data_IF_390467754521
#
_entry.id   IF_390467754521
#
_cell.length_a   1.000
_cell.length_b   1.000
_cell.length_c   1.000
_cell.angle_alpha   90.00
_cell.angle_beta   90.00
_cell.angle_gamma   90.00
#
_symmetry.space_group_name_H-M   'P 1'
#
loop_
_entity.id
_entity.type
_entity.pdbx_description
1 polymer ?
#
# COMPACT_ATOMS: atom_id res chain seq x y z
N UNK A 1 8.59 0.06 -5.30
CA UNK A 1 8.67 -1.20 -4.21
C UNK A 1 7.06 -1.48 -4.34
N UNK A 2 5.89 -0.59 -3.44
CA UNK A 2 4.38 -0.27 -3.23
C UNK A 2 4.04 -1.34 -4.55
N UNK A 3 4.41 -0.99 -6.15
CA UNK A 3 3.70 -1.58 -6.83
C UNK A 3 4.26 -3.34 -7.15
N UNK A 4 5.69 -3.25 -6.77
CA UNK A 4 6.10 -4.99 -6.49
C UNK A 4 5.37 -5.33 -4.83
N UNK A 5 5.15 -5.03 -4.17
CA UNK A 5 4.73 -5.96 -2.72
C UNK A 5 3.02 -5.77 -2.69
N UNK A 6 2.50 -4.95 -3.84
CA UNK A 6 0.70 -5.31 -3.29
C UNK A 6 0.02 -4.95 -4.43
N UNK A 7 0.94 -4.82 -5.56
CA UNK A 7 0.14 -4.95 -6.93
C UNK A 7 -1.06 -4.06 -7.08
N UNK A 8 -2.07 -4.98 -7.56
CA UNK A 8 -3.19 -4.50 -7.80
C UNK A 8 -3.79 -3.70 -6.58
N UNK A 9 -3.71 -4.17 -5.16
CA UNK A 9 -4.60 -3.35 -4.48
C UNK A 9 -4.02 -2.19 -3.91
N UNK A 10 -2.52 -1.88 -4.53
CA UNK A 10 -2.27 -0.36 -4.30
C UNK A 10 -2.59 0.64 -5.49
N UNK A 11 -2.38 -0.12 -7.21
CA UNK A 11 -3.25 0.12 -8.40
C UNK A 11 -3.98 0.92 -8.20
N UNK A 12 -5.96 -0.04 -7.55
CA UNK A 12 -6.59 0.74 -8.14
C UNK A 12 -6.86 1.80 -7.00
N UNK A 13 -6.50 2.09 -6.13
CA UNK A 13 -6.80 3.58 -5.28
C UNK A 13 -6.13 4.47 -5.82
N UNK A 14 -4.77 4.42 -6.01
CA UNK A 14 -3.99 5.73 -6.92
C UNK A 14 -4.21 5.94 -8.28
N UNK A 15 -4.75 4.78 -9.05
CA UNK A 15 -6.11 5.24 -10.22
C UNK A 15 -7.24 5.94 -9.93
N UNK A 16 -7.94 5.45 -8.51
CA UNK A 16 -9.39 6.08 -8.38
C UNK A 16 -8.75 7.91 -7.83
N UNK A 17 -7.62 7.81 -6.85
CA UNK A 17 -7.58 9.00 -6.46
C UNK A 17 -7.03 10.01 -7.70
N UNK A 18 -6.18 9.81 -8.91
CA UNK A 18 -5.63 10.11 -10.03
C UNK A 18 -6.95 10.76 -10.67
N UNK A 19 -8.06 9.98 -10.68
CA UNK A 19 -9.40 10.51 -11.30
C UNK A 19 -10.17 11.75 -10.43
N UNK A 20 -10.47 11.26 -9.36
CA UNK A 20 -10.83 12.20 -9.16
C UNK A 20 -10.86 13.37 -8.05
N UNK A 21 -9.98 12.98 -7.53
CA UNK A 21 -8.73 14.47 -6.49
C UNK A 21 -8.79 15.45 -7.08
N UNK A 22 -8.51 16.30 -8.07
CA UNK A 22 -8.06 17.10 -8.76
C UNK A 22 -9.01 18.57 -8.65
N UNK A 23 -10.92 18.35 -8.45
CA UNK A 23 -11.25 19.16 -7.74
C UNK A 23 -11.24 19.15 -6.36
N UNK A 24 -10.90 18.24 -5.53
CA UNK A 24 -10.98 18.93 -4.46
C UNK A 24 -9.13 18.64 -3.89
N UNK A 25 -8.73 19.28 -4.26
CA UNK A 25 -7.07 20.12 -4.24
C UNK A 25 -6.13 18.59 -3.76
N UNK A 26 -6.30 17.49 -4.07
CA UNK A 26 -5.48 16.18 -3.68
C UNK A 26 -4.06 16.48 -5.72
N UNK A 27 -3.56 15.93 -5.15
CA UNK A 27 -1.98 16.04 -6.30
C UNK A 27 -0.96 14.99 -5.94
N UNK A 28 -1.35 13.98 -6.85
CA UNK A 28 -0.02 12.63 -6.99
C UNK A 28 1.02 12.89 -7.25
N UNK A 29 2.10 12.65 -6.68
CA UNK A 29 3.80 12.56 -7.48
C UNK A 29 4.26 11.41 -6.92
N UNK A 30 4.43 10.31 -8.04
CA UNK A 30 4.48 9.24 -8.77
C UNK A 30 6.07 8.86 -8.70
N UNK A 31 7.03 8.86 -7.97
CA UNK A 31 8.71 8.22 -8.74
C UNK A 31 8.83 7.03 -9.24
N UNK A 32 9.57 6.55 -9.68
CA UNK A 32 10.65 5.01 -9.64
C UNK A 32 11.40 4.63 -10.29
N UNK A 33 12.63 4.51 -10.12
CA UNK A 33 13.78 4.14 -10.62
C UNK A 33 14.19 2.97 -11.56
N UNK A 34 12.45 2.38 -11.11
CA UNK A 34 12.79 0.72 -12.31
C UNK A 34 11.23 0.84 -13.59
N UNK A 35 11.29 1.62 -14.50
CA UNK A 35 10.55 2.00 -15.22
C UNK A 35 10.25 0.87 -16.23
N UNK A 36 9.68 -0.42 -15.61
CA UNK A 36 9.14 -1.24 -16.34
C UNK A 36 8.00 -1.05 -16.39
N UNK A 37 7.05 -2.10 -17.53
CA UNK A 37 5.39 -2.23 -17.70
C UNK A 37 4.70 -3.15 -16.50
N UNK A 38 5.19 -3.10 -15.55
CA UNK A 38 4.58 -3.89 -14.27
C UNK A 38 5.21 -2.94 -13.61
N UNK A 39 5.32 -1.60 -13.44
CA UNK A 39 5.25 -0.66 -12.68
C UNK A 39 4.59 0.53 -12.94
N UNK A 40 5.13 0.95 -14.62
CA UNK A 40 4.22 2.00 -15.01
C UNK A 40 3.27 1.31 -15.70
N UNK A 41 2.36 0.60 -15.31
CA UNK A 41 0.83 -0.12 -16.24
C UNK A 41 -0.09 1.05 -17.05
N UNK A 42 -0.61 0.32 -17.93
CA UNK A 42 -1.39 1.42 -18.56
C UNK A 42 -2.70 2.31 -18.23
N UNK A 43 -3.01 1.48 -16.78
CA UNK A 43 -3.93 2.25 -15.63
C UNK A 43 -3.35 3.68 -15.19
N UNK A 44 -1.89 3.16 -14.51
CA UNK A 44 -0.98 4.60 -14.47
C UNK A 44 -0.80 5.51 -15.51
N UNK A 45 -0.48 4.88 -16.24
CA UNK A 45 -0.38 5.98 -17.86
C UNK A 45 -1.67 6.47 -17.83
N UNK A 46 -2.96 6.26 -18.16
CA UNK A 46 -4.15 6.85 -18.63
C UNK A 46 -4.19 7.75 -17.32
N UNK A 47 -4.08 7.62 -15.91
CA UNK A 47 -4.78 8.63 -15.04
C UNK A 47 -3.51 9.55 -14.60
N UNK A 48 -2.52 9.79 -15.09
CA UNK A 48 -1.43 10.22 -14.82
C UNK A 48 -0.39 11.01 -16.46
N UNK A 49 -1.11 11.86 -16.99
CA UNK A 49 -1.08 12.72 -18.07
C UNK A 49 0.18 13.59 -18.13
N UNK A 50 0.84 14.04 -17.36
CA UNK A 50 1.71 14.54 -17.18
C UNK A 50 3.33 13.68 -16.44
N UNK A 51 4.01 13.49 -17.42
CA UNK A 51 5.44 12.59 -16.98
C UNK A 51 6.44 13.13 -17.31
N UNK A 52 7.36 12.88 -16.60
CA UNK A 52 8.70 13.02 -16.27
C UNK A 52 9.78 11.95 -16.52
N UNK A 53 10.49 12.35 -17.32
CA UNK A 53 11.66 11.32 -17.40
C UNK A 53 13.07 11.93 -17.16
N UNK A 54 13.91 11.66 -16.34
CA UNK A 54 15.27 11.78 -16.34
C UNK A 54 16.06 10.80 -17.46
N UNK A 55 17.71 10.60 -17.21
CA UNK A 55 17.90 9.60 -18.20
C UNK A 55 17.86 7.87 -17.66
N UNK A 56 17.23 7.69 -18.69
CA UNK A 56 17.53 5.79 -18.35
C UNK A 56 18.43 5.28 -18.87
N UNK A 57 18.57 3.82 -19.20
CA UNK A 57 19.37 3.12 -20.01
C UNK A 57 18.83 2.65 -21.15
N UNK A 58 17.55 2.58 -21.35
CA UNK A 58 16.79 1.71 -22.83
C UNK A 58 16.14 3.20 -23.47
N UNK A 59 15.74 2.84 -24.61
CA UNK A 59 14.93 3.05 -25.84
C UNK A 59 13.49 2.69 -25.18
N UNK A 60 13.70 1.72 -24.38
CA UNK A 60 12.44 1.08 -23.90
C UNK A 60 11.90 1.32 -23.06
N UNK A 61 12.54 1.49 -21.99
CA UNK A 61 12.65 2.20 -20.46
C UNK A 61 11.86 4.12 -20.90
N UNK A 62 12.71 4.21 -21.82
CA UNK A 62 11.94 5.64 -22.00
C UNK A 62 10.53 5.84 -22.72
N UNK A 63 9.99 4.78 -23.17
CA UNK A 63 8.90 4.32 -24.03
C UNK A 63 7.89 3.84 -23.34
N UNK A 64 8.45 3.44 -21.85
CA UNK A 64 7.60 3.37 -20.80
C UNK A 64 7.36 4.05 -20.00
N UNK A 65 7.96 5.22 -20.11
CA UNK A 65 7.81 6.52 -19.30
C UNK A 65 7.04 7.29 -19.88
N UNK A 66 7.24 7.67 -21.03
CA UNK A 66 6.95 8.52 -21.77
C UNK A 66 5.75 8.48 -23.21
N UNK A 67 6.37 7.30 -23.41
CA UNK A 67 5.42 6.72 -24.62
C UNK A 67 6.01 6.84 -25.72
N UNK A 68 7.27 7.77 -25.64
CA UNK A 68 8.37 8.49 -26.69
C UNK A 68 9.79 7.73 -26.56
N UNK A 69 10.82 7.95 -27.41
CA UNK A 69 12.24 7.74 -27.13
C UNK A 69 13.08 8.98 -27.02
N UNK A 70 13.82 9.19 -26.33
CA UNK A 70 14.89 10.41 -25.67
C UNK A 70 15.47 10.33 -24.96
N UNK A 71 14.89 9.62 -23.80
CA UNK A 71 15.04 9.83 -22.38
C UNK A 71 16.36 9.10 -22.24
N UNK A 72 16.73 8.10 -23.21
CA UNK A 72 17.85 7.08 -23.04
C UNK A 72 19.52 8.23 -23.60
N UNK A 73 18.59 9.37 -24.06
CA UNK A 73 20.31 10.39 -24.87
C UNK A 73 19.97 11.32 -23.94
N UNK A 74 19.47 11.55 -22.66
CA UNK A 74 20.08 12.64 -21.58
C UNK A 74 21.29 12.48 -20.88
N UNK A 75 22.01 13.45 -20.98
CA UNK A 75 23.16 13.17 -20.57
C UNK A 75 23.33 13.22 -18.71
N UNK A 76 22.30 12.94 -18.30
CA UNK A 76 21.54 13.48 -16.64
C UNK A 76 22.43 14.43 -15.91
N UNK A 77 22.30 14.19 -14.45
CA UNK A 77 22.92 15.54 -13.25
C UNK A 77 22.01 16.20 -13.84
N UNK A 78 20.61 16.24 -13.70
CA UNK A 78 19.48 16.84 -14.16
C UNK A 78 18.65 16.76 -15.12
N UNK A 79 19.35 16.96 -16.63
CA UNK A 79 18.83 16.80 -17.65
C UNK A 79 17.31 15.75 -17.97
N UNK A 80 16.47 16.07 -18.12
CA UNK A 80 15.14 15.64 -18.10
C UNK A 80 14.42 16.00 -19.33
N UNK A 81 13.00 14.76 -19.32
CA UNK A 81 12.23 15.07 -20.86
C UNK A 81 10.50 15.30 -19.55
N UNK A 82 9.91 16.40 -19.96
CA UNK A 82 8.85 16.62 -19.86
C UNK A 82 7.67 15.90 -21.23
N UNK A 83 6.85 15.05 -20.52
CA UNK A 83 5.75 15.09 -21.52
C UNK A 83 4.38 15.72 -21.37
N UNK A 84 3.44 16.35 -21.97
CA UNK A 84 2.33 16.66 -21.26
C UNK A 84 1.75 16.47 -22.22
N UNK A 85 0.53 15.83 -22.41
CA UNK A 85 -0.19 15.14 -23.75
C UNK A 85 0.88 14.48 -24.90
N UNK A 86 0.72 15.34 -26.02
CA UNK A 86 2.01 15.10 -27.19
C UNK A 86 2.99 15.92 -27.50
N UNK A 87 3.17 16.96 -26.68
CA UNK A 87 4.34 17.68 -25.98
C UNK A 87 5.36 17.35 -25.41
N UNK A 88 6.83 16.87 -26.04
CA UNK A 88 8.32 16.88 -25.36
C UNK A 88 8.78 18.15 -24.78
N UNK A 89 9.09 18.07 -23.82
CA UNK A 89 9.55 19.61 -24.05
C UNK A 89 11.54 19.14 -22.95
N UNK A 90 12.29 19.35 -23.40
CA UNK A 90 13.88 19.13 -22.84
C UNK A 90 13.68 19.97 -21.79
N UNK A 91 13.88 19.79 -20.74
CA UNK A 91 14.17 20.58 -19.17
C UNK A 91 15.72 20.49 -18.51
N UNK A 92 16.14 21.84 -18.36
CA UNK A 92 17.07 21.35 -17.13
C UNK A 92 17.00 21.71 -15.18
N UNK A 93 16.64 20.22 -14.54
CA UNK A 93 16.53 20.27 -12.98
C UNK A 93 17.38 21.25 -12.56
N UNK A 94 16.98 22.39 -11.46
CA UNK A 94 17.34 23.04 -10.57
C UNK A 94 18.37 22.06 -9.71
N UNK A 95 19.76 22.14 -9.33
CA UNK A 95 20.51 21.10 -8.67
C UNK A 95 19.89 22.15 -7.06
N UNK A 96 19.87 21.18 -5.99
CA UNK A 96 20.00 21.53 -4.58
C UNK A 96 20.26 20.32 -3.83
N UNK A 97 21.53 20.80 -3.04
CA UNK A 97 22.07 19.97 -2.19
C UNK A 97 21.45 19.04 -0.70
N UNK A 98 22.16 18.60 -0.75
CA UNK A 98 21.51 18.00 0.90
C UNK A 98 21.70 19.47 1.93
N UNK A 99 22.63 20.02 1.96
CA UNK A 99 22.89 20.83 3.13
C UNK A 99 21.68 22.24 3.05
N UNK A 100 21.50 22.39 1.78
CA UNK A 100 20.32 23.21 1.12
C UNK A 100 18.97 23.06 2.04
N UNK A 101 18.51 21.29 1.39
CA UNK A 101 17.69 21.11 1.68
C UNK A 101 17.14 20.55 3.09
N UNK A 102 18.57 20.63 3.97
CA UNK A 102 17.89 20.41 5.75
C UNK A 102 17.75 21.92 6.02
N UNK A 103 18.54 22.83 5.57
CA UNK A 103 18.72 24.19 5.98
C UNK A 103 17.10 24.60 5.36
N UNK A 104 16.36 24.16 4.61
CA UNK A 104 14.78 24.28 4.28
C UNK A 104 13.75 23.82 5.36
N UNK A 105 14.10 22.27 5.57
CA UNK A 105 13.54 21.80 6.33
C UNK A 105 13.67 22.53 7.86
N UNK A 106 14.31 22.95 8.30
CA UNK A 106 14.84 23.64 9.48
C UNK A 106 13.97 25.31 9.85
N UNK A 107 14.20 25.63 8.66
CA UNK A 107 13.47 26.72 8.49
C UNK A 107 12.03 26.68 8.12
N UNK A 108 11.55 25.52 7.54
CA UNK A 108 9.50 25.02 7.66
C UNK A 108 9.38 24.36 9.13
N UNK A 109 10.36 23.62 9.62
CA UNK A 109 10.07 22.96 11.20
C UNK A 109 10.18 24.06 12.38
N UNK A 110 10.74 24.88 12.36
CA UNK A 110 10.96 26.03 13.15
C UNK A 110 9.59 27.23 12.94
N UNK A 111 8.75 27.14 11.84
CA UNK A 111 7.71 27.66 11.69
C UNK A 111 5.96 27.03 12.66
N UNK A 112 5.31 28.15 13.19
CA UNK A 112 4.42 27.50 13.88
C UNK A 112 3.40 26.44 13.32
N UNK A 113 3.79 25.30 14.50
CA UNK A 113 2.92 23.81 13.72
C UNK A 113 1.80 23.51 14.38
N UNK A 114 1.42 22.23 14.02
CA UNK A 114 0.66 21.49 14.70
C UNK A 114 0.76 21.27 16.04
N UNK A 115 -0.07 21.09 17.06
CA UNK A 115 0.73 20.33 18.11
C UNK A 115 1.13 18.49 18.17
N UNK A 116 -0.26 18.28 16.80
CA UNK A 116 -0.19 16.85 16.96
C UNK A 116 0.23 16.59 15.45
N UNK A 117 0.68 15.42 14.50
CA UNK A 117 0.17 15.04 13.33
C UNK A 117 -1.26 15.07 13.22
N UNK A 118 -1.78 15.39 11.90
CA UNK A 118 -3.12 14.75 11.35
C UNK A 118 -2.82 13.22 11.36
N UNK A 119 -3.65 12.34 11.94
CA UNK A 119 -3.48 10.81 11.69
C UNK A 119 -4.78 10.42 10.24
N UNK A 120 -4.89 9.92 9.32
CA UNK A 120 -5.45 9.34 8.96
C UNK A 120 -6.19 8.27 9.16
N UNK A 121 -7.76 8.66 9.00
CA UNK A 121 -8.08 7.24 9.26
C UNK A 121 -7.68 6.03 8.74
N UNK A 122 -8.36 4.93 9.46
CA UNK A 122 -7.81 3.77 8.49
C UNK A 122 -9.03 3.54 7.19
N UNK A 123 -8.98 3.08 6.44
CA UNK A 123 -9.45 2.96 5.17
C UNK A 123 -10.49 1.86 5.63
N UNK A 124 -12.13 2.00 5.64
CA UNK A 124 -12.67 1.08 6.11
C UNK A 124 -12.74 -0.43 4.94
N UNK A 125 -12.38 -1.33 6.02
CA UNK A 125 -12.11 -2.56 5.23
C UNK A 125 -13.09 -3.13 3.78
N UNK A 126 -14.19 -2.30 4.00
CA UNK A 126 -15.01 -2.65 2.70
C UNK A 126 -14.69 -1.93 1.46
N UNK A 127 -14.19 -1.00 1.22
CA UNK A 127 -13.48 -0.31 0.02
C UNK A 127 -12.66 -1.14 -0.67
N UNK A 128 -11.98 -1.98 -0.17
CA UNK A 128 -10.56 -2.69 -1.18
C UNK A 128 -11.08 -3.77 -1.19
N UNK A 129 -11.97 -3.75 -2.10
CA UNK A 129 -12.78 -4.64 -2.89
C UNK A 129 -13.05 -5.94 -2.74
N UNK A 130 -14.75 -5.39 -2.33
CA UNK A 130 -15.48 -6.59 -2.26
C UNK A 130 -15.01 -8.12 -1.82
N UNK A 131 -14.80 -8.30 -0.74
CA UNK A 131 -14.95 -9.60 0.32
C UNK A 131 -15.40 -9.01 1.63
N UNK A 132 -16.82 -8.89 1.90
CA UNK A 132 -17.79 -9.44 2.78
C UNK A 132 -16.70 -8.56 4.65
N UNK A 133 -17.17 -7.86 4.57
CA UNK A 133 -17.82 -7.58 5.93
C UNK A 133 -19.23 -8.32 6.52
N UNK A 134 -19.40 -9.30 5.43
CA UNK A 134 -20.48 -10.19 6.26
C UNK A 134 -20.08 -10.91 7.21
N UNK A 135 -21.28 -11.35 8.18
CA UNK A 135 -21.32 -12.22 8.78
C UNK A 135 -20.58 -13.44 8.75
N UNK A 136 -19.79 -14.11 9.38
CA UNK A 136 -19.09 -15.21 9.41
C UNK A 136 -19.53 -16.65 9.14
N UNK A 137 -19.65 -16.93 7.93
CA UNK A 137 -20.49 -17.79 7.13
C UNK A 137 -19.85 -18.65 7.64
N UNK A 138 -20.18 -20.13 8.44
CA UNK A 138 -19.66 -21.30 8.95
C UNK A 138 -19.11 -21.59 7.29
N UNK A 139 -19.76 -21.77 6.36
CA UNK A 139 -19.69 -22.42 5.16
C UNK A 139 -18.40 -21.58 4.17
N UNK A 140 -17.79 -20.27 4.46
CA UNK A 140 -16.65 -20.34 4.01
C UNK A 140 -15.51 -20.00 4.76
N UNK A 141 -15.28 -20.40 5.80
CA UNK A 141 -14.37 -20.92 6.52
C UNK A 141 -12.78 -21.33 5.50
N UNK A 142 -11.91 -20.20 5.62
CA UNK A 142 -10.12 -21.22 5.31
C UNK A 142 -10.24 -21.75 6.12
N UNK A 143 -9.51 -23.09 5.01
CA UNK A 143 -9.04 -24.47 5.63
C UNK A 143 -8.36 -24.26 6.88
N UNK A 144 -7.46 -23.21 6.87
CA UNK A 144 -6.05 -23.15 7.78
C UNK A 144 -6.79 -22.29 9.33
N UNK A 145 -8.41 -22.49 9.44
CA UNK A 145 -9.03 -21.21 10.48
C UNK A 145 -8.69 -21.88 11.56
N UNK A 146 -8.85 -23.39 12.11
CA UNK A 146 -9.28 -24.26 13.36
C UNK A 146 -7.37 -23.83 13.85
N UNK A 147 -6.38 -24.13 13.24
CA UNK A 147 -4.82 -24.26 13.21
C UNK A 147 -4.57 -22.59 13.63
N UNK A 148 -5.36 -21.84 13.01
CA UNK A 148 -5.06 -20.33 13.23
C UNK A 148 -5.42 -19.90 14.62
N UNK A 149 -6.63 -20.64 15.25
CA UNK A 149 -7.41 -20.25 16.36
C UNK A 149 -6.60 -21.11 17.69
N UNK A 150 -6.34 -22.79 16.88
CA UNK A 150 -5.10 -22.98 18.05
C UNK A 150 -4.12 -22.17 18.27
N UNK A 151 -3.35 -21.64 17.38
CA UNK A 151 -2.06 -21.42 17.28
C UNK A 151 -2.27 -19.78 18.04
N UNK A 152 -3.30 -19.45 17.99
CA UNK A 152 -3.59 -17.72 19.00
C UNK A 152 -3.49 -17.89 20.26
N UNK A 153 -4.53 -18.82 20.41
CA UNK A 153 -5.00 -19.40 21.64
C UNK A 153 -3.93 -19.47 21.83
N UNK A 154 -2.78 -20.42 21.84
CA UNK A 154 -1.80 -21.25 22.24
C UNK A 154 -0.61 -20.46 22.91
N UNK A 155 -0.74 -19.33 21.92
CA UNK A 155 0.86 -18.39 21.95
C UNK A 155 0.13 -17.22 22.72
N UNK A 156 -1.53 -16.89 22.95
CA UNK A 156 -1.98 -15.77 23.74
C UNK A 156 -1.14 -14.12 22.46
N UNK A 157 -1.35 -14.53 21.71
CA UNK A 157 -0.82 -13.37 20.63
C UNK A 157 -1.94 -13.48 19.31
N UNK A 158 -3.43 -12.58 19.28
CA UNK A 158 -3.24 -12.27 18.08
C UNK A 158 -3.39 -11.61 16.94
N UNK A 159 -1.98 -11.56 16.67
CA UNK A 159 -1.42 -10.72 15.34
C UNK A 159 -1.21 -11.37 14.28
N UNK A 160 -1.55 -11.00 13.36
CA UNK A 160 -1.21 -11.53 11.42
C UNK A 160 0.04 -12.20 11.38
N UNK A 161 0.98 -11.73 11.73
CA UNK A 161 2.86 -11.83 11.18
C UNK A 161 2.57 -12.97 12.08
N UNK A 162 1.58 -13.24 13.42
CA UNK A 162 2.27 -14.72 13.92
C UNK A 162 1.95 -15.24 12.81
N UNK A 163 0.18 -15.77 12.26
CA UNK A 163 -0.17 -16.86 11.57
C UNK A 163 0.38 -16.61 10.17
N UNK A 164 0.57 -15.34 9.63
CA UNK A 164 1.52 -15.82 8.27
C UNK A 164 3.11 -16.60 8.32
N UNK A 165 3.71 -16.34 9.68
CA UNK A 165 4.96 -16.72 9.93
C UNK A 165 4.58 -18.58 10.27
N UNK A 166 3.96 -19.09 10.84
CA UNK A 166 3.78 -20.18 11.63
C UNK A 166 3.29 -21.08 10.54
N UNK A 167 2.22 -20.69 9.91
CA UNK A 167 1.01 -21.68 8.93
C UNK A 167 1.77 -21.01 7.81
N UNK A 168 3.09 -20.08 7.25
CA UNK A 168 3.74 -20.00 5.84
C UNK A 168 2.44 -19.36 4.93
N UNK A 169 1.50 -18.34 5.41
CA UNK A 169 0.56 -17.99 4.93
C UNK A 169 1.16 -16.29 3.86
N UNK A 170 0.54 -16.39 3.25
CA UNK A 170 0.44 -14.58 2.82
C UNK A 170 -0.10 -13.68 3.68
N UNK A 171 0.31 -12.30 3.63
CA UNK A 171 0.12 -11.86 4.51
C UNK A 171 -2.04 -10.93 4.54
N UNK A 172 -1.94 -10.86 3.38
CA UNK A 172 -3.98 -10.65 3.36
C UNK A 172 -4.59 -11.72 3.75
N UNK A 173 -4.33 -13.33 3.64
CA UNK A 173 -4.79 -14.49 4.11
C UNK A 173 -4.91 -14.37 5.66
N UNK A 174 -3.51 -14.11 5.99
CA UNK A 174 -3.32 -14.04 7.67
C UNK A 174 -4.06 -13.33 8.51
N UNK A 175 -4.54 -11.99 7.78
CA UNK A 175 -5.27 -11.14 7.91
C UNK A 175 -6.86 -11.30 8.32
N UNK A 176 -7.05 -11.63 7.07
CA UNK A 176 -8.42 -12.55 6.82
C UNK A 176 -8.66 -13.42 7.59
N UNK A 177 -7.83 -14.51 8.49
CA UNK A 177 -7.86 -15.69 9.21
C UNK A 177 -8.27 -14.63 11.08
N UNK A 178 -7.40 -13.57 11.03
CA UNK A 178 -7.78 -12.69 12.13
C UNK A 178 -8.97 -12.11 12.40
N UNK A 179 -9.45 -11.65 11.09
CA UNK A 179 -10.99 -10.94 11.25
C UNK A 179 -11.83 -12.28 11.63
N UNK A 180 -11.46 -13.26 10.77
CA UNK A 180 -12.74 -14.65 10.78
C UNK A 180 -13.01 -14.67 12.20
N UNK A 181 -11.45 -15.22 12.91
CA UNK A 181 -11.49 -15.14 14.56
C UNK A 181 -12.23 -14.43 15.63
N UNK A 182 -11.80 -12.67 14.92
CA UNK A 182 -12.41 -11.75 15.50
C UNK A 182 -14.20 -12.27 15.95
N UNK A 183 -14.54 -12.22 14.83
CA UNK A 183 -16.19 -12.59 13.87
C UNK A 183 -16.47 -13.68 15.00
N UNK A 184 -15.95 -14.55 15.30
CA UNK A 184 -16.23 -15.96 16.26
C UNK A 184 -16.24 -15.88 17.48
N UNK A 185 -15.21 -14.14 18.17
CA UNK A 185 -15.39 -14.32 19.51
C UNK A 185 -14.00 -14.38 20.55
N UNK A 186 -12.99 -15.49 19.22
CA UNK A 186 -11.52 -15.83 19.84
C UNK A 186 -10.90 -14.66 19.98
N UNK A 187 -10.68 -13.27 19.37
CA UNK A 187 -9.69 -12.45 19.32
C UNK A 187 -10.86 -10.99 19.60
N UNK A 188 -9.97 -10.14 20.45
CA UNK A 188 -11.12 -8.99 20.41
C UNK A 188 -10.89 -8.20 19.20
N UNK A 189 -11.33 -6.84 19.72
CA UNK A 189 -11.38 -6.00 18.23
C UNK A 189 -9.91 -5.44 17.86
N UNK A 190 -9.86 -4.89 16.67
CA UNK A 190 -8.37 -4.38 16.40
C UNK A 190 -7.72 -3.62 16.70
N UNK A 191 -6.83 -3.28 16.97
CA UNK A 191 -6.42 -2.48 18.20
C UNK A 191 -5.14 -1.35 17.48
N UNK A 192 -5.40 -1.28 16.40
CA UNK A 192 -4.38 -0.63 15.20
C UNK A 192 -2.79 -1.60 14.95
N UNK A 193 -1.74 -0.90 14.99
CA UNK A 193 -0.73 -1.67 14.93
C UNK A 193 -0.04 -2.51 15.80
N UNK A 194 -0.33 -2.84 17.05
CA UNK A 194 -0.81 -3.78 18.32
C UNK A 194 -1.23 -4.96 17.78
N UNK A 195 -0.52 -6.45 18.18
CA UNK A 195 -1.60 -7.68 18.35
C UNK A 195 -3.06 -7.97 19.20
N UNK A 196 -4.15 -8.40 18.52
CA UNK A 196 -5.29 -8.24 19.09
C UNK A 196 -5.34 -9.00 20.32
N UNK A 197 -6.20 -8.42 21.64
CA UNK A 197 -6.27 -9.53 22.82
C UNK A 197 -6.99 -10.72 22.18
N UNK A 198 -6.41 -11.44 23.09
CA UNK A 198 -6.90 -13.17 22.29
C UNK A 198 -7.82 -13.14 24.13
N UNK A 199 -9.30 -13.93 23.67
CA UNK A 199 -10.66 -13.32 24.32
C UNK A 199 -10.51 -14.79 25.11
N UNK A 200 -10.18 -15.81 24.27
CA UNK A 200 -10.27 -17.15 24.40
C UNK A 200 -8.93 -18.08 25.22
N UNK A 201 -8.64 -18.05 26.54
CA UNK A 201 -7.52 -18.22 27.37
C UNK A 201 -7.10 -19.89 27.56
N UNK A 202 -7.86 -20.79 27.12
CA UNK A 202 -7.90 -22.09 27.31
C UNK A 202 -8.28 -22.84 26.30
N UNK A 203 -7.67 -23.89 25.81
CA UNK A 203 -8.35 -24.98 24.40
C UNK A 203 -8.98 -25.40 25.15
N UNK A 204 -9.48 -25.91 25.66
CA UNK A 204 -11.21 -26.31 26.34
C UNK A 204 -12.27 -25.58 25.88
N UNK A 205 -12.24 -23.98 25.74
CA UNK A 205 -12.96 -23.20 25.97
C UNK A 205 -13.01 -22.92 24.07
N UNK A 206 -11.89 -23.08 23.66
CA UNK A 206 -11.68 -23.09 22.12
C UNK A 206 -12.67 -24.37 21.41
N UNK A 207 -12.47 -25.19 22.23
CA UNK A 207 -12.59 -26.49 21.91
C UNK A 207 -14.83 -26.34 21.41
N UNK A 208 -15.14 -25.49 22.55
CA UNK A 208 -16.38 -25.59 22.47
C UNK A 208 -16.60 -24.96 21.55
N UNK A 209 -16.08 -23.66 21.72
CA UNK A 209 -16.71 -22.52 20.54
C UNK A 209 -16.33 -23.37 19.30
N UNK A 210 -15.28 -23.72 18.37
CA UNK A 210 -15.50 -24.53 17.51
C UNK A 210 -16.41 -25.77 16.97
N UNK A 211 -16.81 -26.39 18.38
CA UNK A 211 -18.29 -27.13 18.33
C UNK A 211 -19.45 -26.20 17.90
N UNK A 212 -19.23 -25.33 18.08
CA UNK A 212 -20.74 -24.31 18.18
C UNK A 212 -20.87 -23.83 16.98
N UNK A 213 -19.89 -23.91 16.27
CA UNK A 213 -19.59 -23.10 14.70
C UNK A 213 -20.16 -23.58 14.01
#
# INVERSE_FOLDING_TARGET
>A
DLMLTAGKEVEHPIARLAQLARAIGIHLVVATQRPSVNVITGTIKANFPARLSFKVMSKIDSRTILDASGADQLVGMGDMLLSMGSEVIRLQCAFVDTPEVEEICEFIGNQQGYASAYLLPEPDSEEMGGQDRGDFDPANRDSFFEEAARLVVMHQQGSTSLIQRKLKLGYNRAGRLIDQLESVGIVGSFGGSKAREVLVKSETELEEILKNL
#
